data_IF_919668041245
#
_entry.id   IF_919668041245
#
_cell.length_a   1.000
_cell.length_b   1.000
_cell.length_c   1.000
_cell.angle_alpha   90.00
_cell.angle_beta   90.00
_cell.angle_gamma   90.00
#
_symmetry.space_group_name_H-M   'P 1'
#
loop_
_entity.id
_entity.type
_entity.pdbx_description
1 polymer ?
#
# COMPACT_ATOMS: atom_id res chain seq x y z
N UNK A 1 12.55 -12.28 3.17
CA UNK A 1 12.62 -10.56 2.29
C UNK A 1 11.75 -10.63 1.00
N UNK A 2 10.90 -9.46 0.96
CA UNK A 2 9.94 -9.13 -0.09
C UNK A 2 10.22 -8.02 -0.55
N UNK A 3 10.23 -7.31 -1.83
CA UNK A 3 9.99 -6.07 -2.11
C UNK A 3 8.24 -5.77 -2.77
N UNK A 4 8.03 -4.90 -2.10
CA UNK A 4 6.58 -4.38 -2.23
C UNK A 4 6.73 -2.71 -2.73
N UNK A 5 5.92 -2.42 -3.27
CA UNK A 5 5.26 -1.08 -3.95
C UNK A 5 4.14 -1.01 -3.99
N UNK A 6 4.66 0.51 -3.05
CA UNK A 6 3.32 1.40 -2.04
C UNK A 6 2.97 2.47 -3.05
N UNK A 7 2.08 3.21 -3.00
CA UNK A 7 1.78 4.21 -3.56
C UNK A 7 0.52 4.70 -2.66
N UNK A 8 0.55 5.96 -2.29
CA UNK A 8 0.04 7.05 -1.92
C UNK A 8 -1.55 7.34 -2.62
N UNK A 9 -2.15 6.77 -1.95
CA UNK A 9 -3.76 6.90 -2.98
C UNK A 9 -4.02 9.16 -3.11
N UNK A 10 -4.15 9.41 -4.10
CA UNK A 10 -4.47 11.10 -4.06
C UNK A 10 -3.65 11.26 -4.62
N UNK A 11 -2.26 10.68 -4.65
CA UNK A 11 -0.49 12.02 -4.43
C UNK A 11 -0.35 11.08 -5.85
N UNK A 12 -0.22 12.12 -6.73
CA UNK A 12 0.86 11.95 -8.00
C UNK A 12 2.18 11.25 -8.10
N UNK A 13 3.10 10.64 -8.71
CA UNK A 13 4.46 9.68 -8.27
C UNK A 13 4.77 9.38 -7.41
N UNK A 14 3.49 8.83 -6.00
CA UNK A 14 4.08 8.23 -4.71
C UNK A 14 4.29 7.08 -5.02
N UNK A 15 4.50 6.14 -5.73
CA UNK A 15 4.89 5.25 -5.97
C UNK A 15 6.72 5.24 -5.41
N UNK A 16 6.65 3.95 -4.42
CA UNK A 16 7.73 3.85 -3.85
C UNK A 16 8.33 2.51 -3.57
N UNK A 17 9.39 1.68 -3.40
CA UNK A 17 9.34 0.27 -3.14
C UNK A 17 9.86 0.51 -1.42
N UNK A 18 9.33 -0.67 -1.01
CA UNK A 18 9.71 -0.96 0.49
C UNK A 18 10.53 -2.25 0.51
N UNK A 19 10.88 -2.43 1.03
CA UNK A 19 12.01 -4.12 1.46
C UNK A 19 11.55 -4.31 2.90
N UNK A 20 10.46 -5.78 3.34
CA UNK A 20 10.57 -6.20 4.30
C UNK A 20 10.56 -8.03 4.28
N UNK A 21 10.41 -7.93 5.23
CA UNK A 21 10.30 -9.55 6.22
C UNK A 21 8.72 -9.79 5.46
N UNK A 22 9.26 -11.37 5.46
CA UNK A 22 7.95 -12.32 5.53
C UNK A 22 7.53 -12.10 6.55
N UNK A 23 8.19 -12.39 8.00
CA UNK A 23 7.61 -12.68 8.85
C UNK A 23 7.46 -11.69 10.02
N UNK A 24 7.85 -10.23 9.62
CA UNK A 24 7.26 -9.03 9.96
C UNK A 24 5.83 -8.74 9.90
N UNK A 25 5.18 -7.99 10.39
CA UNK A 25 3.94 -7.69 10.08
C UNK A 25 3.51 -6.22 9.79
N UNK A 26 2.34 -6.24 9.62
CA UNK A 26 2.15 -4.91 9.03
C UNK A 26 2.23 -3.53 9.75
N UNK A 27 2.08 -3.94 11.05
CA UNK A 27 2.55 -2.88 12.15
C UNK A 27 3.82 -2.59 11.63
N UNK A 28 4.92 -3.08 11.61
CA UNK A 28 6.21 -3.17 10.52
C UNK A 28 6.38 -2.51 9.34
N UNK A 29 5.49 -2.88 8.26
CA UNK A 29 4.80 -2.50 7.34
C UNK A 29 4.51 -0.66 7.12
N UNK A 30 4.24 -0.53 7.79
CA UNK A 30 3.48 0.86 8.14
C UNK A 30 4.92 1.17 8.45
N UNK A 31 5.56 1.45 9.78
CA UNK A 31 6.79 2.12 9.99
C UNK A 31 7.81 2.14 9.10
N UNK A 32 8.35 0.41 8.22
CA UNK A 32 8.96 0.86 6.99
C UNK A 32 8.36 2.21 5.66
N UNK A 33 7.36 1.95 6.22
CA UNK A 33 6.91 3.01 4.93
C UNK A 33 6.91 4.70 5.41
N UNK A 34 6.43 4.95 6.74
CA UNK A 34 7.42 6.22 7.04
C UNK A 34 8.18 6.53 7.09
N UNK A 35 9.57 5.07 7.21
CA UNK A 35 11.16 5.19 6.82
C UNK A 35 11.11 5.63 5.48
N UNK A 36 10.86 4.95 4.38
CA UNK A 36 10.88 5.38 3.03
C UNK A 36 10.08 7.26 2.78
N UNK A 37 9.00 7.90 3.37
CA UNK A 37 8.42 8.79 2.89
C UNK A 37 8.78 9.47 4.23
N UNK A 38 9.34 9.78 4.70
CA UNK A 38 10.04 10.56 5.82
C UNK A 38 9.70 12.13 5.65
N UNK A 39 9.55 12.79 4.83
CA UNK A 39 9.07 13.99 4.94
C UNK A 39 7.91 14.22 4.32
N UNK A 40 7.24 13.45 3.48
CA UNK A 40 5.79 12.84 3.06
C UNK A 40 4.96 13.01 3.94
N UNK A 41 5.30 11.79 5.46
CA UNK A 41 4.89 11.74 6.29
C UNK A 41 5.08 12.27 7.50
N UNK A 42 5.72 13.24 7.57
CA UNK A 42 6.50 13.66 8.91
C UNK A 42 5.32 14.01 9.87
N UNK A 43 4.49 14.59 9.95
CA UNK A 43 3.21 14.55 10.90
C UNK A 43 2.12 13.32 11.36
N UNK A 44 2.54 12.07 10.47
CA UNK A 44 1.81 11.20 10.33
C UNK A 44 2.29 10.11 11.25
N UNK A 45 1.94 9.44 12.28
CA UNK A 45 2.44 8.45 13.15
C UNK A 45 2.20 7.12 12.40
N UNK A 46 3.48 6.30 12.09
CA UNK A 46 2.96 5.33 11.08
C UNK A 46 2.10 4.26 12.08
N UNK A 47 1.39 4.04 13.20
CA UNK A 47 0.18 3.37 13.56
C UNK A 47 -1.31 3.90 12.56
N UNK A 48 -1.20 5.46 12.17
CA UNK A 48 -2.24 6.14 11.88
C UNK A 48 -2.44 5.88 10.29
N UNK A 49 -1.70 5.17 9.42
CA UNK A 49 -1.32 5.04 8.49
C UNK A 49 -1.89 3.63 8.08
N UNK A 50 -3.47 4.02 6.70
CA UNK A 50 -4.38 2.90 7.03
C UNK A 50 -3.95 2.01 5.25
N UNK A 51 -3.74 1.09 5.17
CA UNK A 51 -3.42 0.01 4.55
C UNK A 51 -4.17 -0.90 3.95
N UNK A 52 -4.15 -0.70 2.41
CA UNK A 52 -5.22 -1.19 1.68
C UNK A 52 -4.47 -2.24 0.69
N UNK A 53 -4.94 -3.53 0.34
CA UNK A 53 -4.64 -3.81 -0.80
C UNK A 53 -5.04 -3.95 -1.78
N UNK A 54 -4.16 -3.92 -3.24
CA UNK A 54 -4.68 -3.62 -3.88
C UNK A 54 -5.29 -4.89 -4.76
N UNK A 55 -5.95 -5.95 -4.54
CA UNK A 55 -6.64 -6.92 -4.88
C UNK A 55 -7.81 -6.55 -5.23
N UNK A 56 -8.31 -7.29 -6.39
CA UNK A 56 -9.44 -7.37 -6.87
C UNK A 56 -10.68 -8.39 -6.06
N UNK A 57 -11.94 -8.41 -6.04
CA UNK A 57 -13.01 -9.08 -5.20
C UNK A 57 -12.52 -11.05 -5.79
N UNK A 58 -11.60 -11.24 -6.67
CA UNK A 58 -11.53 -12.49 -7.34
C UNK A 58 -10.14 -12.70 -6.89
N UNK A 59 -9.40 -11.77 -5.85
CA UNK A 59 -8.31 -12.33 -5.32
C UNK A 59 -7.02 -11.70 -6.13
N UNK A 60 -7.27 -11.23 -7.51
CA UNK A 60 -6.38 -11.09 -8.22
C UNK A 60 -5.44 -9.73 -8.00
N UNK A 61 -4.41 -9.35 -8.30
CA UNK A 61 -3.55 -8.24 -8.01
C UNK A 61 -3.96 -7.30 -9.37
N UNK A 62 -4.48 -6.04 -9.22
CA UNK A 62 -4.23 -5.04 -9.85
C UNK A 62 -2.96 -5.00 -10.83
N UNK A 63 -3.20 -5.19 -11.94
CA UNK A 63 -1.97 -4.54 -12.71
C UNK A 63 -1.36 -3.66 -12.38
N UNK A 64 0.16 -3.14 -12.68
CA UNK A 64 0.66 -2.07 -12.92
C UNK A 64 0.64 -1.59 -14.72
N UNK A 65 -0.23 -2.28 -15.12
CA UNK A 65 -1.20 -1.46 -16.56
C UNK A 65 -2.60 -1.52 -16.83
N UNK A 66 -3.15 -1.22 -15.82
CA UNK A 66 -4.34 -1.33 -15.43
C UNK A 66 -4.06 -0.11 -15.86
N UNK A 67 -5.60 0.85 -16.67
CA UNK A 67 -6.01 1.85 -16.83
C UNK A 67 -6.08 3.29 -14.97
N UNK A 68 -6.69 2.14 -14.42
CA UNK A 68 -6.73 2.75 -13.19
C UNK A 68 -5.26 2.93 -12.50
N UNK A 69 -4.23 2.00 -12.45
CA UNK A 69 -3.44 2.15 -11.60
C UNK A 69 -2.48 2.71 -12.22
N UNK A 70 -2.53 3.02 -13.80
CA UNK A 70 -2.09 4.27 -14.65
C UNK A 70 -2.10 5.42 -14.15
N UNK A 71 -3.62 5.91 -13.71
CA UNK A 71 -3.98 7.28 -13.59
C UNK A 71 -3.73 7.52 -11.87
N UNK A 72 -3.89 6.22 -11.19
CA UNK A 72 -3.08 7.02 -9.69
C UNK A 72 -1.82 7.56 -9.88
N UNK A 73 -0.98 6.82 -10.42
CA UNK A 73 0.08 7.63 -11.11
C UNK A 73 0.05 9.10 -10.88
N UNK A 74 -0.64 9.67 -11.54
CA UNK A 74 -1.35 10.76 -11.69
C UNK A 74 -2.01 11.37 -11.13
N UNK A 75 -2.10 10.64 -9.61
CA UNK A 75 -3.07 11.55 -8.61
C UNK A 75 -4.70 11.73 -8.29
N UNK A 76 -4.68 10.57 -9.31
CA UNK A 76 -6.46 10.41 -9.51
C UNK A 76 -7.21 9.45 -8.57
N UNK A 77 -7.96 9.28 -8.16
CA UNK A 77 -8.48 8.11 -7.61
C UNK A 77 -9.82 8.04 -8.47
N UNK A 78 -9.56 6.30 -9.12
CA UNK A 78 -10.51 6.13 -9.75
C UNK A 78 -11.82 4.99 -8.55
N UNK A 79 -12.79 4.89 -9.38
CA UNK A 79 -14.17 4.32 -8.61
C UNK A 79 -13.32 3.32 -7.94
N UNK A 80 -13.33 2.21 -8.82
CA UNK A 80 -12.51 1.17 -8.91
C UNK A 80 -11.99 1.18 -7.59
N UNK A 81 -10.60 1.62 -7.88
CA UNK A 81 -9.71 2.21 -6.45
C UNK A 81 -10.39 2.50 -4.82
N UNK A 82 -11.57 3.27 -5.26
CA UNK A 82 -12.44 3.74 -3.72
C UNK A 82 -12.96 2.41 -3.44
N UNK A 83 -12.88 1.19 -4.27
CA UNK A 83 -13.90 -0.04 -3.72
C UNK A 83 -12.97 -1.30 -3.32
N UNK A 84 -11.53 -0.77 -3.48
CA UNK A 84 -10.41 -1.94 -2.29
C UNK A 84 -10.31 -1.19 -1.48
N UNK A 85 -10.54 -0.12 -0.79
CA UNK A 85 -10.65 0.85 0.56
C UNK A 85 -11.56 0.54 1.18
N UNK A 86 -11.77 -0.89 1.42
CA UNK A 86 -13.06 -1.21 2.43
C UNK A 86 -12.46 -1.95 3.22
N UNK A 87 -11.66 -2.35 3.51
CA UNK A 87 -11.23 -3.40 4.31
C UNK A 87 -9.72 -3.36 4.64
N UNK A 88 -9.30 -2.75 5.85
CA UNK A 88 -7.98 -2.10 6.15
C UNK A 88 -7.14 -3.50 6.51
N UNK A 89 -6.29 -3.46 6.03
CA UNK A 89 -5.21 -4.89 6.49
C UNK A 89 -4.86 -5.15 8.02
N UNK A 90 -5.39 -6.06 9.06
CA UNK A 90 -4.83 -5.94 10.08
C UNK A 90 -2.98 -6.02 10.63
N UNK A 91 -3.26 -4.51 11.47
CA UNK A 91 -1.77 -4.41 11.82
C UNK A 91 -0.74 -5.62 12.40
N UNK A 92 -1.79 -6.75 13.22
CA UNK A 92 -1.48 -7.68 13.59
C UNK A 92 -0.72 -8.67 12.58
N UNK A 93 -1.24 -8.83 10.95
CA UNK A 93 -0.78 -9.78 10.37
C UNK A 93 0.00 -10.05 9.93
N UNK A 94 0.56 -11.34 9.71
CA UNK A 94 2.38 -11.34 8.92
C UNK A 94 2.59 -10.97 7.24
N UNK A 95 3.25 -10.29 7.07
CA UNK A 95 3.43 -9.91 5.54
C UNK A 95 3.38 -11.16 4.70
N UNK A 96 3.70 -12.38 5.02
CA UNK A 96 3.64 -13.83 4.42
C UNK A 96 2.46 -14.44 4.02
N UNK A 97 1.32 -13.98 4.71
CA UNK A 97 0.25 -14.52 5.15
C UNK A 97 -0.28 -13.21 4.13
N UNK A 98 -0.66 -12.10 4.43
CA UNK A 98 -1.12 -10.95 3.49
C UNK A 98 -0.65 -10.83 2.17
N UNK A 99 0.52 -11.25 1.77
CA UNK A 99 1.41 -10.38 0.33
C UNK A 99 2.20 -11.64 -0.33
N UNK A 100 1.92 -12.80 0.32
CA UNK A 100 2.20 -14.04 -0.21
C UNK A 100 1.39 -14.73 -1.15
#
# INVERSE_FOLDING_TARGET
MVKLFCAIVGVAGSAFPVNIDQSETVGDLKKAIKGEKKNGLKDVDADKLQLFLAKKGDGGWLSSKHPDVISMRNGSIPEQVGTLMVVEVDPADEIGDVFG
#
